data_IF_650050249572
#
_entry.id   IF_650050249572
#
_cell.length_a   1.000
_cell.length_b   1.000
_cell.length_c   1.000
_cell.angle_alpha   90.00
_cell.angle_beta   90.00
_cell.angle_gamma   90.00
#
_symmetry.space_group_name_H-M   'P 1'
#
loop_
_entity.id
_entity.type
_entity.pdbx_description
1 polymer ?
#
# COMPACT_ATOMS: atom_id res chain seq x y z
N UNK A 1 26.12 -10.35 -17.16
CA UNK A 1 25.21 -11.59 -16.15
C UNK A 1 23.99 -10.93 -16.64
N UNK A 2 23.55 -12.41 -17.53
CA UNK A 2 22.34 -12.63 -17.65
C UNK A 2 20.91 -12.53 -16.47
N UNK A 3 20.48 -11.38 -16.28
CA UNK A 3 19.30 -11.27 -15.26
C UNK A 3 18.98 -13.01 -15.51
N UNK A 4 18.94 -13.98 -14.68
CA UNK A 4 18.05 -14.57 -14.46
C UNK A 4 16.55 -14.18 -14.05
N UNK A 5 15.63 -13.93 -14.98
CA UNK A 5 13.95 -13.77 -14.47
C UNK A 5 13.25 -14.47 -13.25
N UNK A 6 13.26 -14.06 -12.01
CA UNK A 6 12.68 -14.33 -10.79
C UNK A 6 11.12 -15.22 -11.69
N UNK A 7 11.06 -16.59 -11.36
CA UNK A 7 9.79 -16.67 -11.47
C UNK A 7 8.64 -16.13 -10.70
N UNK A 8 8.04 -15.58 -11.57
CA UNK A 8 6.77 -14.89 -10.72
C UNK A 8 5.44 -16.15 -10.85
N UNK A 9 4.91 -15.67 -9.75
CA UNK A 9 3.41 -16.42 -9.27
C UNK A 9 2.58 -15.69 -9.30
N UNK A 10 1.72 -15.96 -10.43
CA UNK A 10 0.58 -15.17 -9.97
C UNK A 10 -0.86 -16.37 -9.20
N UNK A 11 -1.55 -15.45 -8.54
CA UNK A 11 -2.50 -16.04 -7.54
C UNK A 11 -3.71 -15.13 -6.99
N UNK A 12 -4.80 -15.64 -6.33
CA UNK A 12 -5.78 -14.68 -6.28
C UNK A 12 -5.93 -15.05 -4.72
N UNK A 13 -6.86 -13.96 -3.63
CA UNK A 13 -7.39 -14.03 -2.53
C UNK A 13 -8.89 -13.81 -2.54
N UNK A 14 -10.09 -14.35 -1.87
CA UNK A 14 -11.22 -13.97 -2.51
C UNK A 14 -11.43 -12.93 -1.28
N UNK A 15 -11.93 -12.05 -2.02
CA UNK A 15 -12.95 -11.03 -1.64
C UNK A 15 -14.42 -11.33 -0.66
N UNK A 16 -14.96 -10.76 0.09
CA UNK A 16 -15.56 -10.81 1.27
C UNK A 16 -17.52 -11.54 0.35
N UNK A 17 -16.82 -10.58 -0.71
CA UNK A 17 -18.47 -10.82 -1.84
C UNK A 17 -18.23 -11.89 -2.74
N UNK A 18 -17.30 -12.91 -2.39
CA UNK A 18 -16.83 -14.26 -3.63
C UNK A 18 -16.26 -13.13 -4.80
N UNK A 19 -15.57 -12.22 -4.95
CA UNK A 19 -15.24 -12.00 -5.78
C UNK A 19 -13.61 -12.09 -5.72
N UNK A 20 -12.31 -12.06 -6.54
CA UNK A 20 -11.39 -12.31 -6.46
C UNK A 20 -10.18 -10.90 -7.08
N UNK A 21 -9.26 -10.73 -5.60
CA UNK A 21 -8.00 -10.01 -6.22
C UNK A 21 -7.03 -10.37 -6.77
N UNK A 22 -6.23 -10.24 -7.28
CA UNK A 22 -5.04 -10.62 -8.12
C UNK A 22 -3.64 -10.22 -7.45
N UNK A 23 -3.19 -11.11 -6.84
CA UNK A 23 -1.39 -11.16 -6.27
C UNK A 23 -0.51 -11.20 -7.21
N UNK A 24 0.61 -11.18 -7.30
CA UNK A 24 2.01 -11.79 -7.93
C UNK A 24 3.20 -11.97 -6.50
N UNK A 25 3.69 -13.42 -6.58
CA UNK A 25 4.41 -13.44 -5.38
C UNK A 25 5.67 -13.96 -6.59
N UNK A 26 6.57 -13.07 -5.98
CA UNK A 26 8.29 -13.49 -7.02
C UNK A 26 9.49 -13.66 -5.42
N UNK A 27 10.47 -14.31 -5.89
CA UNK A 27 11.63 -14.31 -4.94
C UNK A 27 11.18 -14.81 -4.20
N UNK A 28 12.27 -15.02 -2.97
CA UNK A 28 12.28 -15.80 -1.94
C UNK A 28 12.69 -14.91 -0.58
N UNK A 29 12.82 -15.54 0.38
CA UNK A 29 13.38 -14.97 1.87
C UNK A 29 11.65 -14.47 2.52
N UNK A 30 12.21 -13.48 3.51
CA UNK A 30 10.83 -13.04 4.23
C UNK A 30 10.14 -11.94 3.17
N UNK A 31 8.53 -12.48 3.88
CA UNK A 31 7.74 -12.27 2.84
C UNK A 31 7.38 -10.07 3.34
N UNK A 32 6.99 -9.55 2.31
CA UNK A 32 7.01 -8.36 1.79
C UNK A 32 5.38 -8.63 1.11
N UNK A 33 4.47 -7.82 1.73
CA UNK A 33 3.29 -7.43 0.75
C UNK A 33 2.96 -5.72 0.83
N UNK A 34 3.28 -6.09 -0.80
CA UNK A 34 3.29 -4.41 -1.59
C UNK A 34 2.33 -4.00 -2.00
N UNK A 35 1.49 -2.71 -1.77
CA UNK A 35 0.27 -2.34 -2.11
C UNK A 35 0.60 -0.92 -2.88
N UNK A 36 -0.19 -0.70 -3.52
CA UNK A 36 -0.33 0.66 -4.96
C UNK A 36 -0.98 1.63 -4.19
N UNK A 37 -1.06 2.62 -5.21
CA UNK A 37 -1.69 4.22 -5.05
C UNK A 37 -3.30 3.94 -5.90
N UNK A 38 -3.71 4.84 -5.54
CA UNK A 38 -5.44 4.83 -5.71
C UNK A 38 -5.39 4.84 -7.15
N UNK A 39 -4.79 4.95 -8.28
CA UNK A 39 -4.97 5.14 -9.68
C UNK A 39 -3.92 4.38 -9.85
N UNK A 40 -3.27 3.65 -9.74
CA UNK A 40 -2.49 2.63 -9.81
C UNK A 40 -2.99 1.15 -10.05
N UNK A 41 -1.55 0.20 -10.08
CA UNK A 41 -1.62 -1.28 -10.17
C UNK A 41 0.00 -1.39 -9.40
N UNK A 42 -0.18 -3.23 -9.31
CA UNK A 42 1.18 -3.69 -8.44
C UNK A 42 2.20 -3.50 -9.03
N UNK A 43 2.42 -2.80 -10.92
CA UNK A 43 3.34 -2.66 -11.29
C UNK A 43 4.12 -1.46 -11.17
N UNK A 44 3.39 -0.49 -10.30
CA UNK A 44 4.54 0.24 -9.44
C UNK A 44 5.04 0.17 -8.48
N UNK A 45 5.41 -0.68 -8.05
CA UNK A 45 6.46 -1.55 -7.37
C UNK A 45 7.50 -2.30 -7.93
N UNK A 46 7.22 -2.18 -9.56
CA UNK A 46 8.36 -3.27 -10.31
C UNK A 46 9.81 -2.90 -10.37
N UNK A 47 9.99 -1.55 -10.21
CA UNK A 47 11.52 -0.90 -10.43
C UNK A 47 11.92 -1.41 -8.75
N UNK A 48 11.35 -1.38 -7.91
CA UNK A 48 11.52 -1.29 -6.24
C UNK A 48 12.17 -3.15 -5.96
N UNK A 49 10.96 -3.72 -7.44
CA UNK A 49 11.53 -5.37 -6.60
C UNK A 49 13.03 -5.79 -7.06
N UNK A 50 12.81 -5.24 -8.38
CA UNK A 50 14.33 -5.66 -9.31
C UNK A 50 15.16 -5.25 -7.79
N UNK A 51 15.49 -4.12 -6.84
CA UNK A 51 16.60 -3.87 -6.22
C UNK A 51 16.36 -5.10 -5.00
N UNK A 52 15.04 -5.47 -4.50
CA UNK A 52 14.89 -6.15 -3.13
C UNK A 52 15.22 -7.43 -3.28
N UNK A 53 16.56 -7.99 -3.20
CA UNK A 53 17.09 -9.32 -3.11
C UNK A 53 16.81 -9.75 -1.94
N UNK A 54 16.26 -10.94 -1.92
CA UNK A 54 16.21 -11.79 -0.79
C UNK A 54 14.83 -11.18 0.22
N UNK A 55 13.76 -11.16 -0.29
CA UNK A 55 12.79 -11.34 0.47
C UNK A 55 11.57 -11.91 -1.16
N UNK A 56 10.66 -12.27 -0.63
CA UNK A 56 9.30 -12.61 -1.33
C UNK A 56 8.39 -11.89 -1.53
N UNK A 57 8.89 -10.51 -2.53
CA UNK A 57 7.74 -9.70 -2.82
C UNK A 57 6.70 -10.31 -3.71
N UNK A 58 5.35 -9.81 -2.95
CA UNK A 58 3.65 -10.23 -2.63
C UNK A 58 3.59 -8.75 -3.01
N UNK A 59 2.79 -8.37 -4.23
CA UNK A 59 2.15 -7.20 -4.92
C UNK A 59 1.06 -7.04 -5.44
N UNK A 60 -0.09 -6.83 -4.40
CA UNK A 60 -1.35 -6.73 -5.19
C UNK A 60 -2.44 -6.26 -5.50
N UNK A 61 -3.30 -6.50 -6.67
CA UNK A 61 -4.00 -5.38 -7.24
C UNK A 61 -5.17 -5.37 -6.35
N UNK A 62 -5.81 -4.23 -5.78
CA UNK A 62 -7.11 -4.19 -5.31
C UNK A 62 -8.31 -4.24 -6.17
N UNK A 63 -9.22 -4.22 -5.78
CA UNK A 63 -10.55 -4.49 -6.53
C UNK A 63 -10.45 -3.29 -7.79
N UNK A 64 -10.59 -3.60 -8.77
CA UNK A 64 -11.05 -2.68 -9.86
C UNK A 64 -9.52 -2.15 -10.29
N UNK A 65 -8.24 -2.82 -10.15
CA UNK A 65 -7.36 -2.74 -11.20
C UNK A 65 -6.55 -4.32 -11.63
N UNK A 66 -6.00 -4.01 -12.32
CA UNK A 66 -5.39 -5.31 -13.14
C UNK A 66 -6.43 -6.32 -13.19
N UNK A 67 -5.73 -7.27 -12.78
CA UNK A 67 -6.64 -8.59 -13.09
C UNK A 67 -7.28 -9.11 -11.90
N UNK A 68 -7.47 -7.81 -10.81
CA UNK A 68 -8.19 -8.02 -10.01
C UNK A 68 -10.01 -7.76 -10.39
N UNK A 69 -10.85 -8.20 -9.75
CA UNK A 69 -12.64 -8.45 -10.34
C UNK A 69 -12.76 -6.63 -9.77
N UNK A 70 -13.65 -6.28 -10.33
CA UNK A 70 -14.44 -5.30 -9.45
C UNK A 70 -15.78 -5.63 -9.64
N UNK A 71 -16.79 -4.69 -8.62
CA UNK A 71 -17.81 -4.69 -8.25
C UNK A 71 -19.02 -5.16 -8.81
N UNK A 72 -19.61 -6.16 -8.55
CA UNK A 72 -21.15 -6.90 -9.78
C UNK A 72 -22.45 -7.42 -8.85
N UNK A 73 -22.16 -6.66 -7.86
CA UNK A 73 -23.42 -6.80 -6.92
C UNK A 73 -23.86 -5.38 -6.90
N UNK A 74 -24.87 -4.95 -6.52
CA UNK A 74 -26.18 -4.07 -6.15
C UNK A 74 -25.30 -2.52 -5.96
N UNK A 75 -25.52 -2.19 -7.03
CA UNK A 75 -24.86 -0.60 -6.82
C UNK A 75 -24.76 0.03 -5.34
N UNK A 76 -25.31 -0.52 -4.30
CA UNK A 76 -25.45 -0.31 -2.94
C UNK A 76 -23.92 -0.61 -2.32
N UNK A 77 -23.60 -1.47 -2.35
CA UNK A 77 -22.72 -2.27 -2.07
C UNK A 77 -21.26 -2.07 -2.44
N UNK A 78 -21.24 -1.19 -3.69
CA UNK A 78 -19.77 -1.00 -4.88
C UNK A 78 -18.91 -0.20 -3.72
N UNK A 79 -19.83 1.30 -2.97
CA UNK A 79 -19.12 1.98 -2.00
C UNK A 79 -18.00 1.30 -1.34
N UNK A 80 -18.99 0.15 -0.32
CA UNK A 80 -17.96 -0.37 1.18
C UNK A 80 -17.23 -1.04 0.50
N UNK A 81 -17.52 -2.01 -1.16
CA UNK A 81 -16.24 -2.55 -1.28
C UNK A 81 -14.85 -1.99 -1.91
N UNK A 82 -15.20 -0.97 -2.16
CA UNK A 82 -14.30 0.35 -2.82
C UNK A 82 -13.46 0.79 -1.92
N UNK A 83 -13.76 0.88 -0.66
CA UNK A 83 -13.18 1.86 0.46
C UNK A 83 -12.03 1.22 1.53
N UNK A 84 -11.29 2.03 1.59
CA UNK A 84 -10.01 1.81 2.78
C UNK A 84 -10.51 0.55 3.33
N UNK A 85 -11.83 0.30 4.18
CA UNK A 85 -12.20 -0.42 4.78
C UNK A 85 -12.19 -1.73 4.35
N UNK A 86 -12.60 -1.80 3.35
CA UNK A 86 -12.66 -2.79 2.18
C UNK A 86 -11.30 -3.37 1.75
N UNK A 87 -10.69 -2.59 1.56
CA UNK A 87 -9.26 -2.72 1.04
C UNK A 87 -8.57 -3.67 1.93
N UNK A 88 -8.77 -2.68 3.57
CA UNK A 88 -7.82 -3.51 5.03
C UNK A 88 -8.70 -4.80 5.19
N UNK A 89 -9.63 -5.12 5.25
CA UNK A 89 -10.30 -6.64 5.32
C UNK A 89 -9.87 -7.73 4.11
N UNK A 90 -9.77 -6.95 2.89
CA UNK A 90 -9.17 -7.85 1.58
C UNK A 90 -7.44 -8.32 2.15
N UNK A 91 -7.10 -7.15 2.49
CA UNK A 91 -5.57 -6.97 3.00
C UNK A 91 -5.31 -8.38 4.06
N UNK A 92 -6.07 -7.75 4.82
CA UNK A 92 -6.21 -9.24 6.48
C UNK A 92 -6.67 -10.70 5.45
N UNK A 93 -7.36 -10.54 4.34
CA UNK A 93 -7.48 -11.73 4.14
C UNK A 93 -5.71 -12.45 3.25
N UNK A 94 -5.26 -11.58 2.77
CA UNK A 94 -4.26 -12.11 1.69
C UNK A 94 -3.16 -12.65 2.85
N UNK A 95 -2.98 -11.63 3.57
CA UNK A 95 -1.67 -11.78 5.14
C UNK A 95 -2.49 -13.36 5.47
N UNK A 96 -3.69 -13.61 6.10
CA UNK A 96 -3.63 -14.48 6.81
C UNK A 96 -3.84 -15.57 6.02
N UNK A 97 -3.56 -15.61 4.67
CA UNK A 97 -3.24 -16.82 3.78
C UNK A 97 -1.93 -17.26 3.65
N UNK A 98 -0.94 -15.84 3.67
CA UNK A 98 0.50 -16.10 3.47
C UNK A 98 1.09 -16.36 4.80
N UNK A 99 0.47 -15.85 5.86
CA UNK A 99 0.76 -16.40 7.23
C UNK A 99 0.60 -18.08 7.01
N UNK A 100 -0.39 -18.34 6.89
CA UNK A 100 -0.98 -20.18 7.24
C UNK A 100 -0.41 -20.64 6.17
N UNK A 101 -0.02 -20.42 4.96
CA UNK A 101 0.89 -21.51 4.08
C UNK A 101 2.14 -21.00 4.16
N UNK A 102 2.96 -19.72 4.60
CA UNK A 102 4.45 -19.86 4.90
C UNK A 102 4.83 -19.85 6.64
N UNK A 103 4.04 -20.29 7.14
CA UNK A 103 4.05 -20.16 8.62
C UNK A 103 4.92 -19.08 9.21
N UNK A 104 4.95 -17.82 8.84
CA UNK A 104 5.82 -17.18 9.26
C UNK A 104 4.87 -15.52 9.38
N UNK A 105 5.10 -14.53 10.11
CA UNK A 105 4.35 -13.46 9.65
C UNK A 105 4.93 -12.82 8.10
N UNK A 106 4.17 -11.60 8.31
CA UNK A 106 4.73 -10.77 6.82
C UNK A 106 5.24 -9.24 7.34
N UNK A 107 5.83 -8.25 6.04
CA UNK A 107 5.93 -7.33 6.31
C UNK A 107 4.92 -6.53 5.37
N UNK A 108 4.65 -5.39 5.35
CA UNK A 108 3.58 -4.77 4.84
C UNK A 108 4.58 -3.64 4.62
N UNK A 109 4.36 -3.08 2.90
CA UNK A 109 4.74 -1.59 2.61
C UNK A 109 3.49 -1.16 1.04
N UNK A 110 2.91 0.02 1.97
CA UNK A 110 2.14 0.86 1.49
C UNK A 110 2.60 2.09 0.75
N UNK A 111 2.08 2.27 -0.38
CA UNK A 111 2.30 3.49 -1.48
C UNK A 111 1.38 4.15 -1.20
N UNK A 112 1.01 5.39 -1.09
CA UNK A 112 0.20 6.66 -1.22
C UNK A 112 -1.14 6.08 -0.32
N UNK A 113 -2.18 5.64 -0.88
CA UNK A 113 -3.82 5.11 -0.59
C UNK A 113 -3.13 3.83 0.28
N UNK A 114 -2.25 2.82 -0.48
CA UNK A 114 -1.35 1.47 -0.06
C UNK A 114 -1.26 1.82 1.39
N UNK A 115 -0.18 3.19 1.63
CA UNK A 115 -0.09 3.85 3.17
C UNK A 115 -1.17 3.75 4.05
N UNK A 116 -2.48 4.06 3.31
CA UNK A 116 -4.11 4.31 4.04
C UNK A 116 -4.72 2.99 4.56
N UNK A 117 -4.50 2.26 3.15
CA UNK A 117 -4.49 1.21 3.55
C UNK A 117 -4.10 -0.04 4.91
N UNK A 118 -2.28 0.52 4.40
CA UNK A 118 -1.91 -0.46 5.84
C UNK A 118 -2.36 0.67 7.16
N UNK A 119 -2.53 1.95 7.47
CA UNK A 119 -3.14 2.28 8.73
C UNK A 119 -4.41 1.87 9.18
N UNK A 120 -5.17 1.78 8.20
CA UNK A 120 -6.74 1.29 8.47
C UNK A 120 -6.97 -0.41 8.88
N UNK A 121 -5.74 -1.18 7.87
CA UNK A 121 -5.22 -2.59 8.32
C UNK A 121 -5.36 -2.33 10.22
N UNK A 122 -4.17 -1.92 10.38
CA UNK A 122 -3.88 -1.93 11.60
C UNK A 122 -4.20 -1.42 12.91
N UNK A 123 -5.65 -0.73 12.51
CA UNK A 123 -6.45 -0.47 12.90
C UNK A 123 -7.58 -1.25 13.27
N UNK A 124 -7.92 -1.92 11.95
CA UNK A 124 -8.93 -2.82 12.26
C UNK A 124 -8.28 -4.25 12.71
N UNK A 125 -7.41 -4.66 12.47
CA UNK A 125 -6.79 -6.26 12.61
C UNK A 125 -5.92 -6.47 13.50
N UNK A 126 -5.08 -5.07 13.74
CA UNK A 126 -3.75 -4.96 14.69
C UNK A 126 -2.82 -5.34 13.82
N UNK A 127 -1.49 -5.93 14.21
CA UNK A 127 -0.49 -6.07 13.90
C UNK A 127 0.09 -7.51 14.15
N UNK A 128 -1.13 -8.44 14.82
CA UNK A 128 -0.19 -9.81 15.31
C UNK A 128 0.47 -10.54 14.28
N UNK A 129 -0.08 -10.30 13.08
CA UNK A 129 0.36 -11.21 11.98
C UNK A 129 1.50 -10.36 11.08
N UNK A 130 2.19 -9.46 11.65
CA UNK A 130 3.10 -8.47 11.02
C UNK A 130 4.45 -8.84 11.44
N UNK A 131 5.71 -8.70 11.10
CA UNK A 131 6.39 -8.13 11.74
C UNK A 131 7.53 -6.50 11.47
N UNK A 132 6.62 -5.96 10.62
CA UNK A 132 6.90 -4.91 9.99
C UNK A 132 5.86 -4.18 9.29
N UNK A 133 5.68 -2.75 9.29
CA UNK A 133 5.37 -1.83 8.59
C UNK A 133 6.20 -1.19 7.70
N UNK A 134 5.86 -0.61 6.43
CA UNK A 134 6.48 0.52 5.94
C UNK A 134 5.27 1.55 5.19
N UNK A 135 5.20 2.59 5.41
CA UNK A 135 4.06 4.29 4.77
C UNK A 135 4.75 4.51 3.85
N UNK A 136 5.12 4.58 2.79
CA UNK A 136 5.66 6.01 1.47
C UNK A 136 4.68 6.29 1.23
N UNK A 137 4.95 7.85 1.13
CA UNK A 137 4.02 9.21 0.52
C UNK A 137 2.63 8.37 0.63
N UNK A 138 2.23 8.72 2.27
CA UNK A 138 0.72 8.25 2.73
C UNK A 138 0.36 9.51 3.69
N UNK A 139 -1.09 9.23 3.92
CA UNK A 139 -1.56 10.13 4.82
C UNK A 139 -1.94 9.75 5.96
N UNK A 140 -2.24 10.56 7.22
CA UNK A 140 -2.85 10.34 8.54
C UNK A 140 -3.94 10.55 8.08
N UNK A 141 -4.42 11.47 7.98
CA UNK A 141 -5.82 12.46 7.26
C UNK A 141 -5.57 12.91 5.60
N UNK A 142 -6.95 12.38 5.16
CA UNK A 142 -7.33 13.62 3.92
C UNK A 142 -7.88 14.25 3.58
N UNK A 143 -8.94 15.02 4.73
CA UNK A 143 -9.72 15.93 4.74
C UNK A 143 -8.91 17.50 5.18
N UNK A 144 -8.60 18.75 3.94
CA UNK A 144 -7.92 19.31 3.83
C UNK A 144 -6.03 19.37 4.14
N UNK A 145 -5.95 18.34 4.29
CA UNK A 145 -4.49 18.38 4.02
C UNK A 145 -4.06 17.62 2.47
N UNK A 146 -5.03 16.80 1.60
CA UNK A 146 -4.75 16.18 0.31
C UNK A 146 -5.04 16.76 -0.83
N UNK A 147 -4.75 17.52 -1.65
CA UNK A 147 -5.02 18.66 -3.21
C UNK A 147 -5.31 17.44 -4.49
N UNK A 148 -5.98 16.42 -4.68
CA UNK A 148 -6.20 15.06 -5.82
C UNK A 148 -7.19 15.58 -6.48
N UNK A 149 -8.34 15.64 -6.59
CA UNK A 149 -9.71 15.93 -7.14
C UNK A 149 -10.35 17.24 -6.20
N UNK A 150 -11.03 17.99 -6.94
CA UNK A 150 -11.79 19.44 -6.24
C UNK A 150 -13.38 19.06 -6.34
N UNK A 151 -13.72 18.19 -7.45
CA UNK A 151 -15.09 18.32 -7.79
C UNK A 151 -15.64 17.65 -6.79
N UNK A 152 -17.06 18.32 -6.56
CA UNK A 152 -18.00 17.69 -5.28
C UNK A 152 -19.16 17.02 -5.54
N UNK A 153 -19.06 16.88 -6.99
CA UNK A 153 -20.30 15.95 -7.40
C UNK A 153 -19.99 15.04 -8.32
N UNK A 154 -20.34 13.75 -8.62
CA UNK A 154 -19.92 12.16 -9.37
C UNK A 154 -19.54 12.13 -10.30
N UNK A 155 -19.86 13.04 -11.49
CA UNK A 155 -19.69 13.12 -12.63
C UNK A 155 -18.28 14.01 -13.23
N UNK A 156 -18.67 15.07 -12.60
CA UNK A 156 -17.33 16.27 -12.65
C UNK A 156 -16.31 15.42 -11.79
N UNK A 157 -16.15 14.72 -10.99
CA UNK A 157 -15.23 13.95 -10.23
C UNK A 157 -14.76 12.86 -10.76
N UNK A 158 -15.33 11.48 -11.85
CA UNK A 158 -15.24 10.94 -12.97
C UNK A 158 -14.82 11.64 -14.27
N UNK A 159 -15.19 13.06 -14.29
CA UNK A 159 -14.43 13.41 -15.57
C UNK A 159 -12.78 13.84 -15.17
N UNK A 160 -12.63 14.22 -14.18
CA UNK A 160 -10.96 14.47 -13.12
C UNK A 160 -10.26 13.30 -12.93
N UNK A 161 -10.74 12.56 -12.50
CA UNK A 161 -10.41 10.93 -12.32
C UNK A 161 -9.60 10.36 -13.70
N UNK A 162 -10.77 10.50 -14.44
CA UNK A 162 -10.56 10.04 -16.45
C UNK A 162 -9.06 11.26 -16.83
N UNK A 163 -9.13 12.27 -16.50
CA UNK A 163 -8.07 13.29 -17.18
C UNK A 163 -6.92 13.03 -16.46
N UNK A 164 -7.10 12.70 -15.06
CA UNK A 164 -5.31 12.31 -14.42
C UNK A 164 -5.01 11.11 -14.61
N UNK A 165 -5.80 10.27 -15.17
CA UNK A 165 -5.49 8.78 -15.41
C UNK A 165 -4.95 9.03 -16.77
N UNK A 166 -5.13 9.80 -18.09
CA UNK A 166 -5.16 9.88 -19.21
C UNK A 166 -3.81 10.53 -19.23
N UNK A 167 -3.45 11.76 -18.57
CA UNK A 167 -2.13 12.72 -18.69
C UNK A 167 -0.95 11.82 -17.63
N UNK A 168 -1.43 11.17 -16.79
CA UNK A 168 -0.48 9.84 -16.06
C UNK A 168 0.30 9.20 -17.05
N UNK A 169 -0.78 8.66 -17.96
CA UNK A 169 -0.64 7.33 -18.73
C UNK A 169 -1.34 6.31 -17.63
N UNK A 170 -1.97 6.33 -16.52
CA UNK A 170 -2.49 5.54 -15.87
C UNK A 170 -3.90 4.73 -16.46
N UNK A 171 -3.53 3.62 -17.42
CA UNK A 171 -5.14 2.97 -17.54
C UNK A 171 -5.59 1.91 -16.75
N UNK A 172 -4.38 1.45 -15.98
CA UNK A 172 -4.72 0.32 -14.65
C UNK A 172 -5.86 0.27 -14.05
N UNK A 173 -6.42 1.18 -13.71
CA UNK A 173 -7.83 1.64 -12.67
C UNK A 173 -8.84 2.09 -13.32
N UNK A 174 -9.92 1.10 -12.55
CA UNK A 174 -11.78 0.98 -13.38
C UNK A 174 -11.92 3.38 -12.41
N UNK A 175 -12.50 3.72 -13.29
CA UNK A 175 -12.73 5.29 -12.99
C UNK A 175 -13.81 5.05 -11.90
N UNK A 176 -14.77 4.31 -11.92
CA UNK A 176 -15.73 4.13 -10.79
C UNK A 176 -14.86 3.46 -9.18
N UNK A 177 -14.07 2.55 -9.53
CA UNK A 177 -13.28 1.67 -8.66
C UNK A 177 -12.81 3.22 -7.47
N UNK A 178 -11.99 3.87 -8.66
CA UNK A 178 -11.37 5.12 -7.70
C UNK A 178 -12.37 6.06 -7.40
N UNK A 179 -13.32 6.44 -7.85
CA UNK A 179 -14.52 7.48 -7.26
C UNK A 179 -15.52 7.14 -6.18
N UNK A 180 -15.12 5.60 -5.52
CA UNK A 180 -16.05 5.79 -4.28
C UNK A 180 -14.64 4.91 -3.55
N UNK A 181 -13.42 4.93 -3.82
CA UNK A 181 -12.03 4.87 -3.24
C UNK A 181 -12.12 6.03 -2.39
N UNK A 182 -11.83 7.30 -3.73
CA UNK A 182 -11.89 8.44 -3.09
C UNK A 182 -12.73 9.05 -2.04
N UNK A 183 -14.23 9.29 -2.41
CA UNK A 183 -15.06 9.32 -1.52
C UNK A 183 -14.85 8.81 -0.30
N UNK A 184 -14.40 7.64 0.19
CA UNK A 184 -14.28 6.97 1.38
C UNK A 184 -12.72 7.41 2.26
N UNK A 185 -12.10 7.56 1.15
CA UNK A 185 -10.79 8.41 1.56
C UNK A 185 -10.93 10.07 2.21
N UNK A 186 -11.58 10.86 1.18
CA UNK A 186 -11.93 12.02 2.09
C UNK A 186 -12.34 11.61 3.47
N UNK A 187 -13.14 10.92 4.11
CA UNK A 187 -13.41 10.56 5.43
C UNK A 187 -12.21 9.88 6.18
N UNK A 188 -11.37 9.41 5.60
CA UNK A 188 -10.02 8.83 6.26
C UNK A 188 -9.31 10.01 7.25
N UNK A 189 -9.44 9.51 8.82
CA UNK A 189 -8.66 9.92 9.71
C UNK A 189 -8.43 9.28 10.72
N UNK A 190 -7.17 8.87 11.47
CA UNK A 190 -6.79 7.59 11.81
C UNK A 190 -5.65 8.51 12.89
N UNK A 191 -5.34 9.87 12.87
CA UNK A 191 -4.28 10.06 14.17
C UNK A 191 -4.43 10.09 15.00
N UNK A 192 -5.71 10.12 15.94
CA UNK A 192 -6.29 9.46 17.15
C UNK A 192 -5.54 7.86 17.12
N UNK A 193 -5.06 7.27 16.46
CA UNK A 193 -5.07 5.65 16.62
C UNK A 193 -3.20 5.53 16.45
N UNK A 194 -2.45 6.33 15.95
CA UNK A 194 -1.79 6.40 15.49
C UNK A 194 -0.39 5.77 16.91
N UNK A 195 -0.76 6.84 18.37
CA UNK A 195 0.04 6.15 19.25
C UNK A 195 -0.16 4.79 19.80
N UNK A 196 -0.98 3.77 18.86
CA UNK A 196 -1.99 2.10 19.72
C UNK A 196 -0.79 1.64 18.41
N UNK A 197 -0.25 2.07 17.62
CA UNK A 197 0.50 1.09 16.48
C UNK A 197 1.62 0.83 17.18
N UNK A 198 1.87 -0.88 17.38
CA UNK A 198 3.26 -1.82 18.37
C UNK A 198 3.68 -2.58 17.34
N UNK A 199 3.68 -2.22 15.64
CA UNK A 199 4.59 -2.88 15.22
C UNK A 199 5.86 -2.02 14.69
N UNK A 200 7.03 -2.40 14.39
CA UNK A 200 8.37 -1.90 13.97
C UNK A 200 7.58 -1.05 12.12
N UNK A 201 7.79 0.45 12.53
CA UNK A 201 6.98 1.08 11.36
C UNK A 201 7.91 2.03 10.77
N UNK A 202 8.42 2.07 9.43
CA UNK A 202 9.03 3.20 8.99
C UNK A 202 7.91 3.75 7.95
N UNK A 203 8.36 5.04 8.05
CA UNK A 203 7.89 5.77 7.18
C UNK A 203 8.79 6.94 6.41
N UNK A 204 8.46 6.65 5.15
CA UNK A 204 9.17 7.32 3.85
C UNK A 204 8.86 8.50 2.81
N UNK A 205 9.14 9.32 3.22
CA UNK A 205 8.71 10.43 2.33
C UNK A 205 9.53 11.57 0.86
N UNK A 206 8.75 11.64 -0.02
CA UNK A 206 9.67 13.07 -0.59
C UNK A 206 9.30 13.95 0.11
N UNK A 207 10.25 14.70 0.40
CA UNK A 207 10.37 16.08 1.22
C UNK A 207 9.50 17.09 -0.19
N UNK A 208 9.64 17.00 -1.15
CA UNK A 208 9.00 17.82 -2.18
C UNK A 208 7.71 17.37 -2.75
N UNK A 209 6.71 16.48 -2.05
CA UNK A 209 5.83 15.69 -2.12
C UNK A 209 4.34 16.56 -2.35
N UNK A 210 4.11 16.67 -3.39
CA UNK A 210 2.86 17.66 -3.57
C UNK A 210 1.62 17.31 -3.02
N UNK A 211 1.31 15.98 -3.64
CA UNK A 211 0.02 14.85 -3.39
C UNK A 211 -0.27 14.75 -1.73
N UNK A 212 0.89 14.35 -1.27
CA UNK A 212 0.50 13.93 0.02
C UNK A 212 2.06 15.10 0.90
N UNK A 213 1.66 16.19 1.45
CA UNK A 213 2.53 16.79 1.99
C UNK A 213 3.46 16.05 3.34
N UNK A 214 4.75 16.31 3.32
CA UNK A 214 5.94 15.97 4.13
C UNK A 214 5.69 16.09 5.52
N UNK A 215 5.08 17.03 5.82
CA UNK A 215 4.57 17.58 7.38
C UNK A 215 3.54 16.52 8.04
N UNK A 216 2.93 15.57 7.12
CA UNK A 216 1.91 14.41 7.45
C UNK A 216 2.79 13.65 8.07
N UNK A 217 4.32 13.28 7.11
CA UNK A 217 4.75 12.12 7.53
C UNK A 217 5.83 12.57 8.71
N UNK A 218 6.07 13.66 9.04
CA UNK A 218 6.59 14.08 10.49
C UNK A 218 5.97 13.78 11.39
N UNK A 219 4.23 14.19 11.67
CA UNK A 219 3.97 13.86 12.36
C UNK A 219 3.20 12.51 12.58
N UNK A 220 2.97 11.75 11.45
CA UNK A 220 2.91 9.96 11.57
C UNK A 220 4.47 9.30 12.70
N UNK A 221 5.64 9.70 12.16
CA UNK A 221 6.60 9.28 12.91
C UNK A 221 7.05 9.68 13.88
N UNK A 222 6.37 10.80 14.09
CA UNK A 222 6.27 11.77 16.04
C UNK A 222 5.12 10.74 16.59
N UNK A 223 3.92 10.59 16.26
CA UNK A 223 3.36 9.96 17.00
C UNK A 223 3.56 8.32 17.01
N UNK A 224 3.83 7.93 16.12
CA UNK A 224 3.96 6.15 16.09
C UNK A 224 5.09 5.79 17.07
N UNK A 225 4.98 5.18 18.45
CA UNK A 225 6.31 4.61 18.73
C UNK A 225 7.20 3.86 17.85
N UNK A 226 7.91 4.61 18.27
CA UNK A 226 9.50 3.67 17.75
C UNK A 226 9.26 3.62 16.58
N UNK A 227 8.69 4.84 15.55
CA UNK A 227 8.87 4.86 13.96
C UNK A 227 10.30 5.57 14.19
N UNK A 228 10.57 5.03 12.36
CA UNK A 228 11.94 5.66 12.05
C UNK A 228 11.07 6.39 11.50
N UNK A 229 11.71 7.83 10.29
CA UNK A 229 11.33 8.97 9.35
C UNK A 229 12.70 8.82 8.32
N UNK A 230 12.59 8.29 7.23
CA UNK A 230 13.47 8.53 6.06
C UNK A 230 13.12 9.36 4.91
N UNK A 231 13.55 10.50 5.16
CA UNK A 231 13.06 11.49 4.17
C UNK A 231 14.08 11.40 2.80
N UNK A 232 13.17 11.69 1.62
CA UNK A 232 14.18 11.79 0.55
C UNK A 232 13.74 12.78 0.17
N UNK A 233 15.22 13.46 0.05
CA UNK A 233 14.81 14.82 -0.46
C UNK A 233 15.04 15.29 -1.93
N UNK A 234 14.14 16.27 -2.20
CA UNK A 234 14.33 16.30 -3.74
C UNK A 234 12.84 15.65 -4.03
N UNK A 235 12.90 14.62 -3.94
CA UNK A 235 11.48 13.32 -4.16
C UNK A 235 10.21 13.62 -3.82
N UNK A 236 9.35 13.85 -5.18
CA UNK A 236 8.18 14.13 -5.17
C UNK A 236 7.37 12.93 -4.62
N UNK A 237 6.19 12.79 -5.27
CA UNK A 237 5.27 11.71 -4.81
C UNK A 237 5.53 10.32 -5.09
N UNK A 238 6.13 10.26 -6.51
CA UNK A 238 6.47 9.38 -7.06
C UNK A 238 7.91 8.50 -6.78
N UNK A 239 7.92 8.55 -5.52
CA UNK A 239 8.99 7.96 -4.78
C UNK A 239 9.75 6.17 -4.83
N UNK A 240 8.43 5.57 -6.02
CA UNK A 240 8.73 4.26 -6.28
C UNK A 240 9.93 4.36 -7.29
N UNK A 241 9.41 4.93 -8.35
CA UNK A 241 10.26 5.36 -9.23
C UNK A 241 11.38 6.32 -9.26
N UNK A 242 11.18 7.14 -8.74
CA UNK A 242 12.38 8.71 -8.82
C UNK A 242 13.04 7.82 -8.04
N UNK A 243 13.16 7.31 -6.75
CA UNK A 243 14.36 6.65 -5.83
C UNK A 243 14.35 5.41 -5.61
N UNK A 244 13.86 4.57 -6.74
CA UNK A 244 13.52 3.16 -6.23
C UNK A 244 14.63 2.00 -5.34
N UNK A 245 15.68 2.63 -6.26
CA UNK A 245 16.92 1.89 -5.31
C UNK A 245 17.25 2.24 -3.79
N UNK A 246 16.94 3.49 -3.42
CA UNK A 246 17.14 3.82 -2.10
C UNK A 246 15.98 3.50 -1.03
N UNK A 247 14.74 3.46 -2.07
CA UNK A 247 13.37 2.83 -1.29
C UNK A 247 13.49 1.34 -0.87
N UNK A 248 14.39 0.58 -2.10
CA UNK A 248 14.54 -0.75 -1.76
C UNK A 248 15.31 -0.88 -0.46
N UNK A 249 16.13 -0.14 -0.25
CA UNK A 249 17.43 -0.28 0.61
C UNK A 249 16.99 -0.05 1.98
N UNK A 250 16.11 1.15 2.10
CA UNK A 250 15.27 1.24 3.11
C UNK A 250 14.65 0.22 3.87
N UNK A 251 13.73 -0.21 2.79
CA UNK A 251 12.61 -1.33 3.13
C UNK A 251 13.09 -2.55 3.46
N UNK A 252 14.44 -2.63 2.60
CA UNK A 252 14.97 -4.53 3.29
C UNK A 252 15.73 -4.16 4.34
N UNK A 253 16.07 -2.77 4.61
CA UNK A 253 17.18 -2.59 6.36
C UNK A 253 15.82 -3.21 7.32
N UNK A 254 15.00 -1.95 7.34
CA UNK A 254 13.90 -2.08 7.83
C UNK A 254 12.95 -3.58 7.98
N UNK A 255 13.04 -4.14 7.42
CA UNK A 255 12.12 -5.56 7.42
C UNK A 255 12.67 -6.63 7.62
N UNK A 256 14.06 -6.69 7.49
CA UNK A 256 15.47 -7.19 7.91
C UNK A 256 15.48 -7.07 9.63
N UNK A 257 15.93 -6.19 10.15
CA UNK A 257 16.04 -5.43 11.05
C UNK A 257 14.55 -6.09 12.25
N UNK A 258 13.70 -5.84 11.58
CA UNK A 258 12.15 -6.18 12.37
C UNK A 258 11.80 -8.02 12.28
N UNK A 259 11.90 -8.49 11.45
CA UNK A 259 12.05 -9.99 11.77
C UNK A 259 13.29 -10.82 12.30
N UNK A 260 14.50 -10.17 12.39
CA UNK A 260 15.57 -10.36 13.42
C UNK A 260 15.27 -10.14 14.57
N UNK A 261 14.50 -9.32 14.87
CA UNK A 261 14.15 -9.07 16.65
C UNK A 261 12.98 -10.30 16.87
N UNK A 262 12.03 -10.08 15.99
CA UNK A 262 11.02 -11.07 16.23
C UNK A 262 11.44 -12.69 16.37
N UNK A 263 12.10 -13.19 15.45
CA UNK A 263 12.38 -14.29 15.56
C UNK A 263 14.09 -14.88 15.70
N UNK A 264 14.80 -13.91 16.23
CA UNK A 264 16.20 -14.28 16.43
C UNK A 264 17.42 -14.59 15.28
N UNK A 265 18.24 -14.02 15.58
CA UNK A 265 19.16 -13.98 14.02
C UNK A 265 19.09 -15.51 13.27
N UNK A 266 18.23 -16.47 13.45
CA UNK A 266 18.48 -17.64 12.69
C UNK A 266 17.67 -18.00 11.86
N UNK A 267 17.27 -16.68 11.29
CA UNK A 267 16.02 -17.15 10.17
C UNK A 267 16.28 -16.12 8.88
N UNK A 268 17.50 -16.02 8.62
CA UNK A 268 18.24 -15.56 7.45
C UNK A 268 19.74 -16.28 6.14
#
# INVERSE_FOLDING_TARGET
>A
MPSTARAQRRDVVACANGATAEFVAEGQGPTLVLLHGLQSNLAVWDAVCAHLTGFECVRLNFPGRGGSAGWHGAPEGAAAFYSLAGFADLLHALVRQLVDTRGQTVGIAGWSMGAMVTLEYLRRHGAADLHSVALCSGLSKVAGVADIFHADDDASLLAEISRRSEKAGLTAADPQAVLHCWRSMQHFDCRGDLARIDVPTLVLHGTDDADCPFTDAMQVAERVPGARLRALHGAGHLVLSERSAEVALALATHARAAAAARYGTRAV
#
